data_IF_152642503421
#
_entry.id   IF_152642503421
#
_cell.length_a   1.000
_cell.length_b   1.000
_cell.length_c   1.000
_cell.angle_alpha   90.00
_cell.angle_beta   90.00
_cell.angle_gamma   90.00
#
_symmetry.space_group_name_H-M   'P 1'
#
loop_
_entity.id
_entity.type
_entity.pdbx_description
1 polymer ?
#
# COMPACT_ATOMS: atom_id res chain seq x y z
N UNK A 1 44.68 -5.19 -69.25
CA UNK A 1 44.88 -5.24 -67.99
C UNK A 1 43.39 -4.53 -67.01
N UNK A 2 42.67 -5.48 -66.30
CA UNK A 2 41.89 -5.07 -65.34
C UNK A 2 41.14 -3.54 -65.71
N UNK A 3 40.15 -4.03 -66.25
CA UNK A 3 39.23 -2.91 -65.69
C UNK A 3 38.10 -3.24 -64.40
N UNK A 4 37.90 -2.54 -63.29
CA UNK A 4 37.06 -2.68 -62.32
C UNK A 4 36.26 -1.70 -61.62
N UNK A 5 35.28 -1.61 -62.39
CA UNK A 5 34.04 -1.51 -62.50
C UNK A 5 33.72 -0.82 -60.82
N UNK A 6 33.78 0.36 -60.70
CA UNK A 6 32.60 0.75 -59.24
C UNK A 6 31.35 0.71 -59.37
N UNK A 7 30.76 -0.70 -59.28
CA UNK A 7 29.09 0.03 -59.24
C UNK A 7 29.04 0.34 -57.73
N UNK A 8 28.17 1.95 -57.96
CA UNK A 8 27.37 2.98 -57.87
C UNK A 8 25.89 2.41 -57.51
N UNK A 9 25.66 1.09 -56.55
CA UNK A 9 24.64 1.08 -56.28
C UNK A 9 24.03 2.12 -55.27
N UNK A 10 23.10 2.83 -55.60
CA UNK A 10 22.06 3.74 -54.29
C UNK A 10 21.59 3.62 -53.54
N UNK A 11 21.48 4.55 -52.38
CA UNK A 11 21.21 4.02 -51.09
C UNK A 11 19.82 3.34 -50.43
N UNK A 12 18.90 3.82 -51.38
CA UNK A 12 17.55 3.67 -51.25
C UNK A 12 17.16 2.20 -50.39
N UNK A 13 18.08 0.93 -51.14
CA UNK A 13 17.30 0.17 -50.30
C UNK A 13 17.63 -0.14 -49.39
N UNK A 14 18.86 0.46 -48.59
CA UNK A 14 19.53 0.54 -47.32
C UNK A 14 18.70 1.17 -46.54
N UNK A 15 18.04 2.43 -46.81
CA UNK A 15 17.16 3.14 -46.28
C UNK A 15 15.83 2.21 -45.59
N UNK A 16 15.26 1.39 -46.01
CA UNK A 16 13.98 0.73 -46.11
C UNK A 16 14.48 -0.17 -45.12
N UNK A 17 16.03 -1.13 -45.05
CA UNK A 17 16.28 -1.92 -44.46
C UNK A 17 16.57 -1.20 -43.43
N UNK A 18 17.23 -0.40 -42.83
CA UNK A 18 17.33 0.48 -41.26
C UNK A 18 16.02 0.94 -40.82
N UNK A 19 15.14 0.90 -41.77
CA UNK A 19 14.18 1.46 -41.36
C UNK A 19 13.04 0.39 -39.72
N UNK A 20 13.13 -0.59 -41.36
CA UNK A 20 12.72 -2.69 -40.97
C UNK A 20 13.68 -2.68 -39.49
N UNK A 21 14.80 -2.72 -39.63
CA UNK A 21 15.49 -2.99 -38.32
C UNK A 21 15.37 -2.15 -36.83
N UNK A 22 15.08 -0.34 -37.03
CA UNK A 22 14.62 0.33 -36.15
C UNK A 22 13.03 0.01 -35.61
N UNK A 23 12.23 -0.18 -36.25
CA UNK A 23 10.97 -0.78 -36.03
C UNK A 23 10.76 -1.88 -35.07
N UNK A 24 11.86 -3.29 -35.58
CA UNK A 24 11.57 -4.17 -35.15
C UNK A 24 12.53 -4.04 -33.23
N UNK A 25 13.45 -3.22 -33.17
CA UNK A 25 14.19 -2.85 -32.54
C UNK A 25 13.19 -2.17 -31.35
N UNK A 26 12.03 -1.39 -31.63
CA UNK A 26 11.50 -0.42 -30.99
C UNK A 26 10.52 -1.26 -30.23
N UNK A 27 9.71 -2.08 -31.18
CA UNK A 27 8.36 -3.53 -30.66
C UNK A 27 9.29 -4.78 -30.06
N UNK A 28 10.53 -4.76 -29.68
CA UNK A 28 11.32 -5.35 -29.23
C UNK A 28 10.97 -5.24 -27.44
N UNK A 29 11.34 -3.82 -27.68
CA UNK A 29 12.00 -2.25 -26.19
C UNK A 29 10.71 -2.60 -25.72
N UNK A 30 9.40 -2.29 -26.74
CA UNK A 30 8.40 -2.57 -25.65
C UNK A 30 7.75 -3.40 -25.22
N UNK A 31 8.07 -4.49 -25.95
CA UNK A 31 7.24 -5.77 -24.83
C UNK A 31 8.59 -6.47 -24.44
N UNK A 32 9.55 -5.80 -24.49
CA UNK A 32 10.84 -6.12 -22.90
C UNK A 32 10.35 -4.95 -21.89
N UNK A 33 9.35 -4.18 -21.74
CA UNK A 33 8.69 -3.22 -21.06
C UNK A 33 10.55 -2.10 -20.62
N UNK A 34 11.35 -2.31 -21.70
CA UNK A 34 12.83 -1.61 -21.04
C UNK A 34 12.63 -0.15 -21.19
N UNK A 35 13.58 0.89 -20.88
CA UNK A 35 13.29 2.32 -21.25
C UNK A 35 13.66 2.66 -22.60
N UNK A 36 12.78 2.61 -22.62
CA UNK A 36 12.27 3.74 -24.39
C UNK A 36 13.12 4.60 -24.72
N UNK A 37 14.22 4.84 -24.76
CA UNK A 37 14.45 6.32 -25.65
C UNK A 37 15.51 6.19 -26.81
N UNK A 38 15.79 7.43 -27.47
CA UNK A 38 16.19 7.55 -28.44
C UNK A 38 17.67 6.55 -28.21
N UNK A 39 18.56 7.22 -27.55
CA UNK A 39 19.81 6.72 -27.31
C UNK A 39 19.87 4.76 -27.30
N UNK A 40 19.01 4.43 -26.62
CA UNK A 40 18.79 2.96 -26.45
C UNK A 40 18.42 2.13 -27.34
N UNK A 41 17.38 2.93 -28.11
CA UNK A 41 16.85 2.32 -29.51
C UNK A 41 18.12 2.15 -31.01
N UNK A 42 18.70 3.40 -30.68
CA UNK A 42 20.18 3.76 -31.26
C UNK A 42 21.08 2.52 -30.98
N UNK A 43 21.93 2.43 -29.93
CA UNK A 43 22.68 1.61 -29.78
C UNK A 43 22.03 -0.25 -29.16
N UNK A 44 21.14 -0.74 -29.51
CA UNK A 44 20.09 -1.75 -29.74
C UNK A 44 20.13 -2.00 -31.29
N UNK A 45 19.94 -0.94 -32.17
CA UNK A 45 19.90 -1.17 -33.72
C UNK A 45 21.22 -1.08 -34.07
N UNK A 46 22.55 -0.73 -33.38
CA UNK A 46 23.79 -0.29 -34.22
C UNK A 46 23.84 0.70 -35.28
N UNK A 47 23.32 1.82 -34.59
CA UNK A 47 22.82 3.32 -35.46
C UNK A 47 23.40 4.56 -34.36
N UNK A 48 24.09 5.44 -35.04
CA UNK A 48 24.18 6.84 -34.05
C UNK A 48 22.87 7.22 -34.10
N UNK A 49 23.20 7.82 -32.72
CA UNK A 49 21.39 8.75 -32.51
C UNK A 49 20.83 10.11 -33.49
N UNK A 50 22.51 10.26 -34.08
CA UNK A 50 22.31 11.46 -35.35
C UNK A 50 21.64 10.68 -36.55
N UNK A 51 21.59 9.79 -36.40
CA UNK A 51 20.75 9.12 -37.94
C UNK A 51 19.39 9.27 -37.90
N UNK A 52 18.80 8.80 -36.33
CA UNK A 52 17.25 8.73 -36.00
C UNK A 52 16.50 10.01 -36.19
N UNK A 53 17.69 11.72 -35.39
CA UNK A 53 16.92 12.69 -35.16
C UNK A 53 16.99 12.89 -36.72
N UNK A 54 17.98 12.89 -37.18
CA UNK A 54 18.35 14.07 -38.78
C UNK A 54 17.51 13.42 -39.90
N UNK A 55 18.08 11.83 -39.97
CA UNK A 55 17.47 11.26 -41.13
C UNK A 55 16.00 10.65 -40.77
N UNK A 56 15.56 10.26 -39.62
CA UNK A 56 14.70 9.26 -39.60
C UNK A 56 13.43 9.86 -38.54
N UNK A 57 13.08 11.40 -38.69
CA UNK A 57 12.72 12.14 -38.10
C UNK A 57 10.99 11.08 -37.32
N UNK A 58 10.44 10.92 -38.13
CA UNK A 58 9.11 10.10 -38.27
C UNK A 58 9.03 8.52 -36.65
N UNK A 59 10.57 8.43 -36.94
CA UNK A 59 10.78 7.42 -36.00
C UNK A 59 11.00 7.98 -34.72
N UNK A 60 11.65 9.16 -34.66
CA UNK A 60 12.12 9.65 -33.64
C UNK A 60 10.77 10.17 -32.92
N UNK A 61 9.71 10.83 -33.59
CA UNK A 61 8.48 11.08 -32.79
C UNK A 61 7.58 9.54 -32.43
N UNK A 62 8.02 9.00 -33.08
CA UNK A 62 6.95 7.64 -32.45
C UNK A 62 8.29 6.83 -31.13
N UNK A 63 9.05 7.26 -31.36
CA UNK A 63 10.05 6.92 -29.85
C UNK A 63 9.46 7.79 -28.71
N UNK A 64 9.01 9.44 -29.02
CA UNK A 64 8.99 10.19 -27.78
C UNK A 64 7.50 10.32 -27.89
N UNK A 65 6.64 9.63 -28.82
CA UNK A 65 5.11 9.39 -28.20
C UNK A 65 4.93 8.30 -27.09
N UNK A 66 5.68 7.06 -27.89
CA UNK A 66 5.36 5.83 -27.12
C UNK A 66 6.48 6.10 -25.81
N UNK A 67 7.22 6.36 -25.49
CA UNK A 67 7.78 6.81 -24.16
C UNK A 67 7.12 7.87 -22.87
N UNK A 68 6.41 8.86 -23.94
CA UNK A 68 5.33 9.69 -22.69
C UNK A 68 3.90 8.77 -22.74
N UNK A 69 3.54 7.88 -23.39
CA UNK A 69 2.33 6.53 -22.64
C UNK A 69 2.92 6.05 -21.95
N UNK A 70 4.25 5.53 -21.91
CA UNK A 70 4.22 4.36 -21.18
C UNK A 70 5.22 5.29 -19.34
N UNK A 71 5.43 6.30 -19.66
CA UNK A 71 5.70 6.99 -18.82
C UNK A 71 4.56 7.46 -17.48
N UNK A 72 3.55 7.83 -18.38
CA UNK A 72 2.15 8.40 -18.02
C UNK A 72 1.36 6.71 -17.32
N UNK A 73 1.54 5.81 -18.18
CA UNK A 73 0.98 4.50 -17.85
C UNK A 73 1.70 3.85 -16.46
N UNK A 74 3.38 4.18 -15.97
CA UNK A 74 4.10 3.97 -15.01
C UNK A 74 3.48 4.55 -14.06
N UNK A 75 3.48 5.80 -14.43
CA UNK A 75 3.28 6.76 -12.98
C UNK A 75 1.88 6.62 -12.43
N UNK A 76 0.40 6.49 -13.28
CA UNK A 76 -0.24 6.22 -12.86
C UNK A 76 -0.97 4.68 -12.17
N UNK A 77 0.16 3.38 -12.32
CA UNK A 77 0.44 2.20 -11.83
C UNK A 77 1.41 2.56 -10.07
N UNK A 78 2.16 3.56 -10.14
CA UNK A 78 2.81 3.80 -9.06
C UNK A 78 1.85 3.67 -8.17
N UNK A 79 1.28 5.72 -8.53
CA UNK A 79 0.26 6.18 -7.76
C UNK A 79 -1.05 5.63 -7.01
N UNK A 80 -1.84 4.66 -8.06
CA UNK A 80 -2.64 3.31 -7.34
C UNK A 80 -2.25 2.73 -6.01
N UNK A 81 -0.97 1.88 -6.85
CA UNK A 81 0.19 1.23 -6.10
C UNK A 81 0.11 1.99 -3.84
N UNK A 82 0.66 2.69 -4.43
CA UNK A 82 0.97 3.91 -2.99
C UNK A 82 -0.64 4.32 -2.66
N UNK A 83 -1.71 4.52 -3.11
CA UNK A 83 -2.89 4.89 -2.70
C UNK A 83 -3.42 3.45 -1.89
N UNK A 84 -3.60 2.19 -2.67
CA UNK A 84 -3.92 1.10 -2.20
C UNK A 84 -3.26 0.97 -1.02
N UNK A 85 -1.39 0.67 -0.69
CA UNK A 85 -0.77 0.63 0.28
C UNK A 85 -1.28 1.68 1.62
N UNK A 86 -1.55 2.81 1.16
CA UNK A 86 -1.73 3.91 2.07
C UNK A 86 -3.43 3.49 3.00
N UNK A 87 -4.09 3.49 2.04
CA UNK A 87 -5.43 2.94 2.43
C UNK A 87 -5.51 1.55 3.10
N UNK A 88 -4.65 0.42 3.11
CA UNK A 88 -4.44 -0.72 4.00
C UNK A 88 -3.85 0.34 5.06
N UNK A 89 -2.55 0.68 5.02
CA UNK A 89 -1.66 1.05 6.19
C UNK A 89 -2.82 1.51 7.08
N UNK A 90 -4.11 2.46 6.70
CA UNK A 90 -4.78 3.17 7.73
C UNK A 90 -5.85 2.29 8.28
N UNK A 91 -6.21 1.13 7.35
CA UNK A 91 -7.09 0.20 7.75
C UNK A 91 -6.47 -0.81 9.29
N UNK A 92 -5.33 -0.90 8.74
CA UNK A 92 -4.25 -1.60 9.60
C UNK A 92 -4.10 -0.81 11.16
N UNK A 93 -4.28 0.63 11.03
CA UNK A 93 -3.75 1.57 12.32
C UNK A 93 -5.31 1.70 12.77
N UNK A 94 -6.46 1.42 12.05
CA UNK A 94 -7.46 1.19 13.01
C UNK A 94 -7.69 -0.05 13.59
N UNK A 95 -7.69 -0.79 12.90
CA UNK A 95 -7.37 -2.09 13.90
C UNK A 95 -6.72 -2.67 15.35
N UNK A 96 -5.33 -1.87 15.28
CA UNK A 96 -4.35 -1.64 16.02
C UNK A 96 -4.41 -1.17 17.31
N UNK A 97 -5.17 0.37 16.93
CA UNK A 97 -5.73 1.28 17.94
C UNK A 97 -7.17 0.26 18.39
N UNK A 98 -7.94 -0.02 18.05
CA UNK A 98 -8.71 -1.03 18.49
C UNK A 98 -8.32 -2.14 18.86
N UNK A 99 -7.62 -3.10 18.50
CA UNK A 99 -6.98 -3.78 19.49
C UNK A 99 -6.23 -3.32 21.03
N UNK A 100 -5.75 -2.67 20.66
CA UNK A 100 -5.09 -1.90 22.39
C UNK A 100 -6.25 -1.69 22.83
N UNK A 101 -7.20 -0.55 22.43
CA UNK A 101 -8.08 -0.48 23.64
C UNK A 101 -8.81 -1.61 24.55
N UNK A 102 -9.17 -2.90 23.03
CA UNK A 102 -9.70 -3.69 23.97
C UNK A 102 -9.03 -4.99 24.58
N UNK A 103 -7.71 -4.59 24.35
CA UNK A 103 -6.63 -5.37 25.33
C UNK A 103 -6.51 -4.86 27.24
N UNK A 104 -6.37 -3.20 26.48
CA UNK A 104 -6.25 -2.16 27.47
C UNK A 104 -7.48 -2.60 28.84
N UNK A 105 -8.76 -2.65 28.30
CA UNK A 105 -9.74 -3.45 29.23
C UNK A 105 -10.25 -4.74 29.39
N UNK A 106 -9.28 -5.38 28.82
CA UNK A 106 -9.19 -7.05 29.20
C UNK A 106 -8.20 -6.72 30.78
N UNK A 107 -7.32 -6.00 30.41
CA UNK A 107 -6.16 -5.58 31.40
C UNK A 107 -7.26 -5.38 32.65
N UNK A 108 -8.05 -4.06 32.45
CA UNK A 108 -8.53 -3.46 33.71
C UNK A 108 -9.67 -4.48 34.50
N UNK A 109 -10.33 -5.16 33.68
CA UNK A 109 -11.17 -6.61 34.60
C UNK A 109 -10.02 -7.62 35.15
N UNK A 110 -9.35 -7.81 34.42
CA UNK A 110 -8.51 -8.98 34.85
C UNK A 110 -7.91 -8.90 36.24
N UNK A 111 -7.39 -7.30 35.99
CA UNK A 111 -6.64 -6.67 37.20
C UNK A 111 -7.60 -6.69 38.69
N UNK A 112 -8.87 -6.26 38.63
CA UNK A 112 -10.21 -6.27 38.97
C UNK A 112 -10.26 -7.32 39.44
N UNK A 113 -10.39 -8.59 38.90
CA UNK A 113 -11.13 -9.49 39.43
C UNK A 113 -9.46 -10.78 40.24
N UNK A 114 -8.45 -9.93 39.86
CA UNK A 114 -7.38 -10.50 40.72
C UNK A 114 -7.25 -10.25 42.35
N UNK A 115 -7.81 -8.92 42.53
CA UNK A 115 -8.10 -8.02 43.26
C UNK A 115 -9.02 -9.02 44.16
N UNK A 116 -10.18 -9.32 43.48
CA UNK A 116 -11.61 -10.06 44.38
C UNK A 116 -10.95 -11.25 44.92
N UNK A 117 -10.07 -12.15 43.75
CA UNK A 117 -9.87 -13.20 43.95
C UNK A 117 -8.55 -13.30 45.57
N UNK A 118 -7.65 -12.23 45.49
CA UNK A 118 -6.64 -12.04 46.21
C UNK A 118 -7.53 -11.86 47.75
N UNK A 119 -8.54 -11.06 48.00
CA UNK A 119 -9.48 -10.52 49.09
C UNK A 119 -10.24 -12.16 49.23
N UNK A 120 -11.18 -12.66 48.61
CA UNK A 120 -11.62 -13.99 48.73
C UNK A 120 -11.13 -14.95 49.50
N UNK A 121 -9.59 -15.07 49.10
CA UNK A 121 -8.75 -16.32 49.37
C UNK A 121 -8.04 -15.79 50.94
N UNK A 122 -7.76 -14.41 50.90
CA UNK A 122 -7.27 -14.24 52.38
C UNK A 122 -8.71 -14.08 53.35
N UNK A 123 -9.93 -14.02 53.14
CA UNK A 123 -11.33 -14.22 54.23
C UNK A 123 -11.35 -15.59 54.36
N UNK A 124 -11.38 -16.49 53.18
CA UNK A 124 -11.10 -17.95 53.28
C UNK A 124 -10.34 -18.91 53.98
N UNK A 125 -9.20 -17.99 53.95
CA UNK A 125 -8.02 -18.95 54.25
C UNK A 125 -7.94 -17.89 55.77
N UNK A 126 -8.93 -17.30 56.97
CA UNK A 126 -9.26 -17.20 58.25
C UNK A 126 -8.19 -16.11 58.66
N UNK A 127 -7.59 -15.57 57.82
CA UNK A 127 -6.66 -14.64 58.06
C UNK A 127 -7.39 -13.46 58.26
N UNK A 128 -8.97 -13.15 58.08
CA UNK A 128 -9.17 -11.98 58.19
C UNK A 128 -10.79 -12.30 58.42
N UNK A 129 -11.77 -12.17 59.67
CA UNK A 129 -12.93 -12.43 59.87
C UNK A 129 -13.90 -11.05 59.29
N UNK A 130 -14.26 -11.28 58.34
CA UNK A 130 -15.91 -10.34 58.30
C UNK A 130 -16.49 -9.93 59.13
N UNK A 131 -16.37 -8.51 59.23
CA UNK A 131 -17.03 -7.75 60.32
C UNK A 131 -18.70 -6.88 59.99
N UNK A 132 -19.66 -8.08 60.05
CA UNK A 132 -21.13 -7.97 59.97
C UNK A 132 -21.32 -6.66 60.83
N UNK A 133 -21.98 -5.52 60.41
CA UNK A 133 -22.21 -4.57 61.19
C UNK A 133 -23.27 -5.09 62.18
N UNK A 134 -23.05 -5.73 63.40
CA UNK A 134 -24.14 -5.68 64.33
C UNK A 134 -25.16 -5.13 64.49
N UNK A 135 -26.49 -4.97 63.54
CA UNK A 135 -27.41 -4.55 63.43
C UNK A 135 -28.39 -5.30 64.94
N UNK A 136 -27.59 -4.83 66.55
CA UNK A 136 -28.50 -4.67 67.51
C UNK A 136 -29.25 -3.57 67.90
N UNK A 137 -30.40 -3.76 68.28
CA UNK A 137 -31.48 -2.50 68.95
C UNK A 137 -32.11 -2.32 68.52
N UNK A 138 -33.84 -2.88 68.70
CA UNK A 138 -34.97 -2.16 68.74
C UNK A 138 -35.02 -0.62 69.35
N UNK A 139 -36.05 -0.11 68.32
CA UNK A 139 -36.86 0.88 69.10
C UNK A 139 -38.12 0.86 68.82
N UNK A 140 -39.19 1.25 69.50
CA UNK A 140 -40.59 0.45 69.05
C UNK A 140 -41.34 1.68 68.22
N UNK A 141 -41.74 1.88 67.20
CA UNK A 141 -42.43 2.80 66.36
C UNK A 141 -43.91 2.80 67.22
N UNK A 142 -44.41 3.86 67.61
CA UNK A 142 -45.51 4.34 68.29
C UNK A 142 -46.74 4.34 66.85
N UNK A 143 -47.51 3.21 66.89
CA UNK A 143 -48.56 3.42 65.98
C UNK A 143 -49.76 4.45 66.65
N UNK A 144 -49.45 5.38 65.53
CA UNK A 144 -50.90 6.57 65.33
C UNK A 144 -51.77 5.57 65.67
N UNK A 145 -53.15 5.78 66.09
CA UNK A 145 -54.15 5.49 65.62
C UNK A 145 -55.25 6.20 64.31
N UNK A 146 -55.13 5.60 63.62
CA UNK A 146 -56.22 5.69 62.07
C UNK A 146 -56.97 7.15 62.68
N UNK A 147 -57.60 7.56 62.04
CA UNK A 147 -58.49 8.78 62.03
C UNK A 147 -60.03 8.77 61.74
N UNK A 148 -60.92 8.03 62.18
CA UNK A 148 -62.44 7.66 62.81
C UNK A 148 -63.26 8.61 61.24
N UNK A 149 -63.36 7.78 60.16
CA UNK A 149 -64.28 8.39 58.76
C UNK A 149 -65.34 8.18 59.68
N UNK A 150 -65.89 10.04 59.29
CA UNK A 150 -67.45 10.21 59.80
C UNK A 150 -67.95 9.90 58.35
#
# INVERSE_FOLDING_TARGET
MMSKSTDDQAPARSRSKTLNSLDKVIDSLVAGNEKLSIAAVARAAGVTPGLIHNTYPAVAEKIRNLMGKSVRAQRDSKHQALMHEKEKNRALRAENDQLLEELARIASVNQRLLFEMAKLKTVAGGKVVALTPKHEGHVPVATCPDPISH
#
